data_IF_591332170125
#
_entry.id   IF_591332170125
#
_cell.length_a   1.000
_cell.length_b   1.000
_cell.length_c   1.000
_cell.angle_alpha   90.00
_cell.angle_beta   90.00
_cell.angle_gamma   90.00
#
_symmetry.space_group_name_H-M   'P 1'
#
loop_
_entity.id
_entity.type
_entity.pdbx_description
1 polymer ?
#
# COMPACT_ATOMS: atom_id res chain seq x y z
N UNK A 1 -8.27 9.50 -10.88
CA UNK A 1 -8.04 10.70 -10.10
C UNK A 1 -7.14 10.42 -9.44
N UNK A 2 -6.22 11.71 -9.02
CA UNK A 2 -5.20 11.02 -7.71
C UNK A 2 -5.08 11.67 -6.16
N UNK A 3 -5.40 11.43 -5.37
CA UNK A 3 -5.88 12.06 -3.87
C UNK A 3 -4.14 11.48 -2.97
N UNK A 4 -3.65 12.68 -2.48
CA UNK A 4 -1.91 13.00 -1.94
C UNK A 4 -2.70 13.02 -0.16
N UNK A 5 -2.52 12.09 0.59
CA UNK A 5 -1.54 12.29 1.97
C UNK A 5 -0.49 12.65 2.36
N UNK A 6 -0.03 13.74 3.46
CA UNK A 6 1.36 13.66 3.63
C UNK A 6 0.99 14.03 5.27
N UNK A 7 2.35 13.11 5.70
CA UNK A 7 2.71 13.88 7.69
C UNK A 7 4.12 13.92 7.52
N UNK A 8 4.23 14.06 8.59
CA UNK A 8 5.81 14.09 9.32
C UNK A 8 5.89 13.85 10.30
N UNK A 9 6.54 13.08 11.28
CA UNK A 9 7.54 13.23 12.84
C UNK A 9 8.51 12.58 12.56
N UNK A 10 9.14 12.43 14.57
CA UNK A 10 10.17 12.35 14.55
C UNK A 10 9.99 10.66 15.28
N UNK A 11 11.63 10.44 15.29
CA UNK A 11 11.79 9.59 16.21
C UNK A 11 12.80 9.81 16.86
N UNK A 12 13.15 9.73 18.66
CA UNK A 12 13.94 9.41 19.65
C UNK A 12 14.97 8.75 19.46
N UNK A 13 15.29 8.53 17.99
CA UNK A 13 16.20 7.06 18.21
C UNK A 13 17.61 7.66 16.86
N UNK A 14 18.55 7.19 16.95
CA UNK A 14 19.23 7.68 15.66
C UNK A 14 19.23 7.01 14.43
N UNK A 15 19.89 7.44 13.17
CA UNK A 15 19.46 7.12 11.90
C UNK A 15 19.37 5.71 11.42
N UNK A 16 20.55 5.36 12.48
CA UNK A 16 21.37 3.96 12.11
C UNK A 16 20.19 2.73 13.01
N UNK A 17 19.22 2.69 13.73
CA UNK A 17 18.96 1.93 14.85
C UNK A 17 17.47 2.66 13.88
N UNK A 18 17.26 3.57 13.71
CA UNK A 18 16.07 3.60 12.91
C UNK A 18 16.05 2.84 11.57
N UNK A 19 16.96 2.90 10.02
CA UNK A 19 17.05 2.47 9.47
C UNK A 19 17.71 0.64 9.29
N UNK A 20 17.68 0.75 10.74
CA UNK A 20 17.87 -1.00 10.98
C UNK A 20 16.30 -1.98 11.48
N UNK A 21 15.97 -0.88 12.71
CA UNK A 21 14.63 -1.00 12.60
C UNK A 21 13.49 -1.10 11.52
N UNK A 22 14.03 -0.47 10.78
CA UNK A 22 12.79 -0.51 9.45
C UNK A 22 13.01 -2.09 8.34
N UNK A 23 14.61 -2.63 8.28
CA UNK A 23 14.27 -3.56 8.03
C UNK A 23 13.73 -4.68 9.30
N UNK A 24 13.73 -4.74 9.93
CA UNK A 24 13.40 -5.55 11.31
C UNK A 24 12.14 -5.89 11.51
N UNK A 25 11.37 -4.83 11.06
CA UNK A 25 9.73 -4.54 11.72
C UNK A 25 9.00 -5.06 11.80
N UNK A 26 8.94 -6.38 11.12
CA UNK A 26 8.20 -7.39 10.86
C UNK A 26 8.87 -8.50 11.03
N UNK A 27 8.07 -9.39 12.22
CA UNK A 27 6.29 -9.14 12.72
C UNK A 27 6.15 -7.98 13.81
N UNK A 28 5.50 -7.44 14.10
CA UNK A 28 5.58 -6.82 15.21
C UNK A 28 3.70 -6.90 15.58
N UNK A 29 3.31 -6.49 16.90
CA UNK A 29 1.81 -6.06 16.68
C UNK A 29 0.70 -5.61 16.48
N UNK A 30 1.35 -4.52 15.50
CA UNK A 30 0.59 -3.51 15.19
C UNK A 30 0.19 -4.16 13.15
N UNK A 31 1.00 -4.89 13.03
CA UNK A 31 1.16 -4.97 11.87
C UNK A 31 0.52 -6.64 11.49
N UNK A 32 0.03 -7.43 12.04
CA UNK A 32 -0.50 -8.91 12.21
C UNK A 32 -1.13 -9.23 10.55
N UNK A 33 -1.57 -8.15 9.68
CA UNK A 33 -1.49 -8.07 8.44
C UNK A 33 -0.50 -8.68 7.48
N UNK A 34 0.22 -8.51 7.92
CA UNK A 34 1.70 -8.97 7.31
C UNK A 34 2.23 -10.67 6.90
N UNK A 35 1.57 -11.27 6.27
CA UNK A 35 1.54 -12.75 6.26
C UNK A 35 3.41 -12.80 5.93
N UNK A 36 4.27 -12.51 5.03
CA UNK A 36 5.65 -12.64 4.71
C UNK A 36 6.13 -11.74 4.42
N UNK A 37 7.19 -11.37 4.70
CA UNK A 37 8.81 -10.33 3.92
C UNK A 37 9.51 -11.34 3.32
N UNK A 38 10.12 -10.61 1.93
CA UNK A 38 11.12 -11.41 1.25
C UNK A 38 12.03 -10.55 0.74
N UNK A 39 13.07 -10.98 0.90
CA UNK A 39 14.14 -10.03 0.26
C UNK A 39 14.06 -10.44 -1.29
N UNK A 40 13.77 -9.80 -2.36
CA UNK A 40 14.24 -10.39 -3.95
C UNK A 40 15.24 -9.68 -4.28
N UNK A 41 15.28 -8.69 -3.93
CA UNK A 41 16.99 -8.04 -4.52
C UNK A 41 17.70 -7.07 -3.65
N UNK A 42 19.18 -7.60 -3.98
CA UNK A 42 19.86 -6.15 -2.49
C UNK A 42 21.16 -6.23 -3.15
N UNK A 43 21.56 -4.83 -3.38
CA UNK A 43 23.29 -4.49 -4.00
C UNK A 43 23.76 -3.49 -3.15
N UNK A 44 24.92 -3.32 -3.20
CA UNK A 44 25.19 -1.98 -2.00
C UNK A 44 26.66 -1.47 -3.33
N UNK A 45 26.51 -0.11 -4.04
CA UNK A 45 26.83 -0.03 -4.69
C UNK A 45 28.07 1.41 -4.37
N UNK A 46 29.73 0.62 -3.83
CA UNK A 46 30.41 1.52 -3.55
C UNK A 46 30.90 2.63 -3.89
N UNK A 47 30.63 3.22 -5.19
CA UNK A 47 30.79 4.52 -5.08
C UNK A 47 29.77 5.66 -4.69
N UNK A 48 29.01 5.37 -4.18
CA UNK A 48 27.94 5.99 -3.97
C UNK A 48 27.79 5.79 -2.52
N UNK A 49 28.22 4.86 -2.24
CA UNK A 49 27.81 4.16 -1.05
C UNK A 49 26.18 3.69 -0.18
N UNK A 50 25.49 3.76 -0.85
CA UNK A 50 24.35 3.69 -1.14
C UNK A 50 23.77 1.92 -1.34
N UNK A 51 22.96 1.39 0.27
CA UNK A 51 22.10 -0.23 0.00
C UNK A 51 20.96 -0.02 -0.72
N UNK A 52 20.99 -0.42 -2.00
CA UNK A 52 19.27 -1.01 -2.59
C UNK A 52 18.68 -2.03 -2.36
N UNK A 53 17.39 -2.39 -1.17
CA UNK A 53 16.71 -3.31 -1.10
C UNK A 53 15.70 -3.35 -1.92
N UNK A 54 14.93 -4.78 -2.58
CA UNK A 54 14.04 -4.58 -2.63
C UNK A 54 13.48 -5.91 -1.93
N UNK A 55 12.12 -5.75 -1.63
CA UNK A 55 11.31 -6.52 -0.99
C UNK A 55 10.17 -6.87 -1.37
N UNK A 56 9.51 -7.58 -1.29
CA UNK A 56 8.25 -8.35 -1.40
C UNK A 56 7.33 -8.62 -0.40
N UNK A 57 6.45 -7.76 0.24
CA UNK A 57 6.02 -8.44 1.47
C UNK A 57 4.15 -8.88 0.73
N UNK A 58 3.70 -9.54 2.16
CA UNK A 58 2.27 -10.21 1.67
C UNK A 58 1.41 -9.82 2.70
N UNK A 59 0.32 -9.18 1.80
CA UNK A 59 -0.65 -8.25 3.36
C UNK A 59 -2.05 -9.23 3.04
N UNK A 60 -2.52 -9.54 3.98
CA UNK A 60 -3.73 -10.30 4.02
C UNK A 60 -4.56 -9.24 4.34
N UNK A 61 -5.74 -9.01 3.74
CA UNK A 61 -6.57 -8.08 3.14
C UNK A 61 -7.86 -8.45 2.96
N UNK A 62 -8.92 -7.51 3.22
CA UNK A 62 -10.26 -7.78 3.44
C UNK A 62 -10.94 -6.66 2.16
N UNK A 63 -12.01 -7.10 1.32
CA UNK A 63 -12.41 -5.89 0.19
C UNK A 63 -13.62 -5.57 1.21
N UNK A 64 -14.00 -4.55 1.24
CA UNK A 64 -15.25 -4.11 1.51
C UNK A 64 -16.74 -4.06 1.05
N UNK A 65 -17.62 -4.69 1.80
CA UNK A 65 -18.94 -5.11 0.89
C UNK A 65 -19.53 -4.59 -0.17
N UNK A 66 -19.36 -3.13 -0.12
CA UNK A 66 -19.66 -2.16 -1.62
C UNK A 66 -18.39 -2.30 -2.69
N UNK A 67 -17.23 -2.35 -2.67
CA UNK A 67 -16.70 -2.95 -3.45
C UNK A 67 -16.80 -4.70 -4.12
N UNK A 68 -16.97 -5.69 -3.15
CA UNK A 68 -17.02 -7.22 -3.42
C UNK A 68 -18.84 -6.83 -4.42
N UNK A 69 -19.60 -6.18 -3.92
CA UNK A 69 -21.00 -6.26 -5.07
C UNK A 69 -20.43 -5.29 -6.35
N UNK A 70 -19.58 -4.32 -6.52
CA UNK A 70 -19.89 -3.98 -7.59
C UNK A 70 -18.17 -4.09 -8.45
N UNK A 71 -17.43 -4.97 -8.26
CA UNK A 71 -16.60 -5.42 -9.03
C UNK A 71 -16.83 -6.74 -9.25
N UNK A 72 -16.50 -6.85 -10.64
CA UNK A 72 -16.86 -8.43 -11.58
C UNK A 72 -16.02 -9.03 -10.88
N UNK A 73 -16.30 -10.46 -11.31
CA UNK A 73 -15.58 -11.63 -10.45
C UNK A 73 -14.38 -11.86 -11.57
N UNK A 74 -14.26 -11.70 -13.08
CA UNK A 74 -12.88 -11.73 -13.30
C UNK A 74 -11.66 -10.56 -12.94
N UNK A 75 -12.21 -9.12 -12.30
CA UNK A 75 -11.30 -8.54 -11.23
C UNK A 75 -11.27 -8.63 -9.77
N UNK A 76 -11.68 -9.90 -9.44
CA UNK A 76 -11.34 -10.60 -7.92
C UNK A 76 -10.90 -11.80 -7.77
N UNK A 77 -10.09 -11.94 -8.82
CA UNK A 77 -9.58 -13.34 -9.37
C UNK A 77 -8.77 -13.75 -7.91
N UNK A 78 -8.12 -13.37 -7.05
CA UNK A 78 -7.33 -13.12 -6.25
C UNK A 78 -8.24 -12.78 -4.81
N UNK A 79 -9.62 -12.91 -4.64
CA UNK A 79 -10.57 -12.99 -3.48
C UNK A 79 -11.34 -13.90 -3.11
N UNK A 80 -11.52 -14.82 -2.21
CA UNK A 80 -12.54 -15.66 -1.58
C UNK A 80 -13.82 -14.82 -1.45
N UNK A 81 -14.79 -15.93 -1.21
CA UNK A 81 -16.16 -16.07 -1.68
C UNK A 81 -16.49 -15.09 -0.31
N UNK A 82 -16.30 -14.90 0.79
CA UNK A 82 -16.26 -14.20 2.02
C UNK A 82 -15.37 -12.94 2.05
N UNK A 83 -14.72 -12.56 0.52
CA UNK A 83 -14.53 -11.09 0.35
C UNK A 83 -12.66 -11.10 1.31
N UNK A 84 -12.23 -12.68 1.97
CA UNK A 84 -11.12 -12.26 2.30
C UNK A 84 -9.89 -12.29 1.13
N UNK A 85 -8.93 -12.01 0.90
CA UNK A 85 -7.59 -11.01 -0.29
C UNK A 85 -6.22 -11.49 0.51
N UNK A 86 -5.38 -11.43 -0.41
CA UNK A 86 -3.77 -10.85 -0.08
C UNK A 86 -3.39 -10.01 -1.41
N UNK A 87 -2.40 -9.49 -0.47
CA UNK A 87 -1.84 -8.33 -1.65
C UNK A 87 -0.62 -8.06 -1.18
N UNK A 88 -0.13 -7.99 -2.74
CA UNK A 88 1.72 -8.27 -2.55
C UNK A 88 1.52 -6.62 -3.05
N UNK A 89 2.80 -6.24 -1.62
CA UNK A 89 3.08 -4.71 -1.93
C UNK A 89 4.96 -5.00 -2.33
N UNK A 90 5.28 -4.80 -3.24
CA UNK A 90 6.69 -4.26 -3.52
C UNK A 90 7.72 -2.49 -2.77
N UNK A 91 7.80 -3.09 -2.16
CA UNK A 91 8.89 -2.03 -1.63
C UNK A 91 10.21 -2.11 -2.00
N UNK A 92 10.97 -0.75 -2.48
CA UNK A 92 11.78 -0.71 -2.82
C UNK A 92 12.50 0.56 -1.81
N UNK A 93 13.73 0.34 -1.31
CA UNK A 93 14.36 0.98 -0.26
C UNK A 93 15.83 1.34 -0.59
N UNK A 94 16.35 2.91 -0.39
CA UNK A 94 17.62 3.22 -0.84
C UNK A 94 17.80 3.85 0.93
N UNK A 95 19.20 3.28 1.02
CA UNK A 95 20.05 3.69 2.36
C UNK A 95 21.25 4.74 1.99
N UNK A 96 21.47 5.71 2.21
CA UNK A 96 22.97 6.76 2.18
C UNK A 96 23.33 6.65 3.09
N UNK A 97 24.16 5.80 3.93
CA UNK A 97 24.91 5.87 5.19
C UNK A 97 25.53 6.92 5.71
N UNK A 98 26.67 7.68 4.33
CA UNK A 98 27.12 8.38 4.33
C UNK A 98 26.57 10.06 4.74
N UNK A 99 25.08 10.11 3.59
CA UNK A 99 24.65 11.50 3.89
C UNK A 99 23.70 11.24 5.32
N UNK A 100 23.03 10.21 5.54
CA UNK A 100 22.07 9.79 7.11
C UNK A 100 20.96 10.09 6.11
N UNK A 101 20.57 9.32 5.18
CA UNK A 101 19.17 9.27 4.52
C UNK A 101 18.54 7.88 4.32
N UNK A 102 17.57 7.36 4.31
CA UNK A 102 17.10 6.07 3.83
C UNK A 102 15.89 6.78 2.84
N UNK A 103 15.28 6.44 1.98
CA UNK A 103 14.28 6.86 1.40
C UNK A 103 13.56 5.44 0.65
N UNK A 104 12.02 5.21 0.78
CA UNK A 104 11.23 3.71 0.43
C UNK A 104 10.42 4.49 -0.18
N UNK A 105 10.13 3.47 -1.09
CA UNK A 105 8.92 3.30 -2.33
C UNK A 105 8.71 2.17 -2.17
N UNK A 106 7.13 2.15 -1.75
CA UNK A 106 6.03 0.90 -1.37
C UNK A 106 4.67 1.16 -2.36
N UNK A 107 4.44 0.15 -2.78
CA UNK A 107 3.27 0.32 -4.42
C UNK A 107 2.78 -1.24 -4.17
N UNK A 108 1.26 -1.43 -4.01
CA UNK A 108 0.62 -2.73 -4.69
C UNK A 108 1.31 -3.51 -6.10
N UNK A 109 1.24 -4.28 -6.25
CA UNK A 109 1.02 -5.03 -7.28
C UNK A 109 -0.24 -5.48 -8.06
N UNK A 110 -0.45 -5.99 -6.83
CA UNK A 110 -2.29 -6.18 -7.19
C UNK A 110 -3.50 -5.49 -7.18
N UNK A 111 -4.55 -4.84 -7.92
CA UNK A 111 -5.34 -4.43 -8.30
C UNK A 111 -5.24 -3.21 -8.82
N UNK A 112 -4.18 -2.92 -9.58
CA UNK A 112 -3.76 -1.74 -10.41
C UNK A 112 -4.94 -0.83 -11.42
N UNK A 113 -5.51 -2.18 -11.90
CA UNK A 113 -7.02 -1.78 -12.55
C UNK A 113 -7.92 -0.55 -11.44
N UNK A 114 -7.88 -1.04 -10.50
CA UNK A 114 -9.26 -0.21 -9.02
C UNK A 114 -8.21 0.59 -8.59
N UNK A 115 -7.00 0.96 -7.76
CA UNK A 115 -6.60 1.68 -7.21
C UNK A 115 -5.11 0.95 -6.83
N UNK A 116 -4.65 2.13 -7.41
CA UNK A 116 -2.56 2.03 -7.48
C UNK A 116 -2.42 2.95 -6.07
N UNK A 117 -2.18 2.60 -4.85
CA UNK A 117 -1.19 3.04 -3.92
C UNK A 117 0.27 3.09 -3.91
N UNK A 118 0.70 4.23 -3.67
CA UNK A 118 2.34 4.44 -3.61
C UNK A 118 2.36 5.04 -2.71
N UNK A 119 3.26 4.69 -1.46
CA UNK A 119 3.45 5.40 -0.40
C UNK A 119 5.25 5.52 -0.32
N UNK A 120 5.86 6.71 -0.36
CA UNK A 120 6.68 7.17 0.24
C UNK A 120 7.49 7.51 1.53
N UNK A 121 8.82 7.04 2.10
CA UNK A 121 8.50 7.79 3.10
C UNK A 121 10.35 8.06 2.96
N UNK A 122 10.71 9.41 3.52
CA UNK A 122 11.80 9.80 3.71
C UNK A 122 12.43 9.79 5.46
N UNK A 123 13.65 8.85 5.52
CA UNK A 123 14.28 8.97 7.02
C UNK A 123 14.97 9.72 6.88
N UNK A 124 15.49 11.06 7.68
CA UNK A 124 16.84 11.56 7.80
C UNK A 124 17.47 12.07 9.14
N UNK A 125 18.45 11.99 9.17
CA UNK A 125 19.00 13.08 10.36
C UNK A 125 18.84 14.10 10.57
N UNK A 126 18.59 15.05 11.12
CA UNK A 126 18.79 16.16 11.85
C UNK A 126 19.88 17.33 10.75
N UNK A 127 19.70 18.03 10.05
CA UNK A 127 20.53 19.24 9.36
C UNK A 127 21.39 19.19 10.66
N UNK A 128 23.18 19.54 10.25
CA UNK A 128 23.85 19.37 11.10
C UNK A 128 24.54 18.22 11.88
N UNK A 129 23.49 17.46 12.44
CA UNK A 129 23.95 16.11 13.66
C UNK A 129 25.18 15.38 12.98
N UNK A 130 26.07 15.35 13.40
CA UNK A 130 27.55 14.65 13.25
C UNK A 130 26.93 12.72 13.48
N UNK A 131 27.49 11.79 13.04
CA UNK A 131 27.36 10.48 13.64
C UNK A 131 27.83 10.70 15.09
N UNK A 132 27.10 10.70 16.07
CA UNK A 132 27.14 10.56 17.36
C UNK A 132 27.25 8.96 17.79
N UNK A 133 28.08 8.62 18.34
CA UNK A 133 27.95 7.22 18.83
C UNK A 133 27.14 6.87 20.52
N UNK A 134 26.34 8.29 20.49
CA UNK A 134 25.52 7.98 21.77
C UNK A 134 24.26 8.54 21.82
N UNK A 135 23.29 8.06 22.97
CA UNK A 135 21.86 7.56 22.49
C UNK A 135 21.06 8.23 22.68
N UNK A 136 21.16 9.69 21.99
CA UNK A 136 20.82 10.73 22.22
C UNK A 136 20.21 11.33 20.50
N UNK A 137 20.27 10.75 19.77
CA UNK A 137 19.80 10.92 18.22
C UNK A 137 18.21 10.68 17.89
N UNK A 138 17.61 11.90 17.11
CA UNK A 138 16.85 11.78 16.35
C UNK A 138 16.58 11.40 14.85
N UNK A 139 15.36 11.29 14.54
CA UNK A 139 15.77 10.90 13.17
C UNK A 139 14.34 11.40 12.65
N UNK A 140 14.22 12.82 11.54
CA UNK A 140 13.21 12.88 11.40
C UNK A 140 12.21 11.82 10.06
N UNK A 141 11.22 11.73 9.91
CA UNK A 141 10.56 10.92 9.10
C UNK A 141 9.21 11.62 7.92
N UNK A 142 9.22 11.84 7.29
CA UNK A 142 8.70 12.71 6.16
C UNK A 142 7.40 11.41 5.29
N UNK A 143 6.28 11.63 5.29
CA UNK A 143 5.52 10.50 4.40
C UNK A 143 4.87 11.00 3.80
N UNK A 144 4.66 10.23 2.27
CA UNK A 144 3.96 10.98 1.65
C UNK A 144 3.05 9.57 1.01
N UNK A 145 1.66 9.45 0.38
CA UNK A 145 0.91 8.69 -0.16
C UNK A 145 -0.40 9.02 -1.25
N UNK A 146 0.34 8.51 -2.55
CA UNK A 146 -0.38 8.97 -3.51
C UNK A 146 -1.05 7.85 -3.76
N UNK A 147 -2.86 7.89 -3.92
CA UNK A 147 -3.74 7.46 -4.15
C UNK A 147 -4.49 7.45 -5.65
N UNK A 148 -4.15 6.50 -6.71
CA UNK A 148 -4.31 6.65 -8.25
C UNK A 148 -5.66 6.11 -8.27
N UNK A 149 -6.88 6.30 -8.38
CA UNK A 149 -8.20 5.22 -8.56
C UNK A 149 -8.44 5.43 -9.98
N UNK A 150 -8.54 4.38 -10.74
CA UNK A 150 -8.79 4.11 -12.29
C UNK A 150 -9.97 3.45 -12.42
N UNK A 151 -10.89 3.16 -11.30
CA UNK A 151 -12.21 2.77 -11.72
C UNK A 151 -12.90 3.48 -12.89
N UNK A 152 -12.93 4.78 -12.63
CA UNK A 152 -14.09 5.48 -13.17
C UNK A 152 -14.05 5.37 -15.13
N UNK A 153 -12.00 5.10 -15.32
CA UNK A 153 -11.58 4.76 -16.77
C UNK A 153 -12.39 3.37 -17.03
N UNK A 154 -12.34 2.42 -16.23
CA UNK A 154 -12.71 1.20 -16.65
C UNK A 154 -14.23 1.39 -17.17
N UNK A 155 -14.76 1.65 -15.78
CA UNK A 155 -16.58 1.89 -15.69
C UNK A 155 -16.68 2.84 -17.22
N UNK A 156 -15.84 3.45 -17.87
CA UNK A 156 -16.02 4.78 -18.96
C UNK A 156 -15.82 3.68 -20.08
N UNK A 157 -14.64 2.84 -20.10
CA UNK A 157 -14.16 1.63 -21.18
C UNK A 157 -15.16 0.96 -21.51
N UNK A 158 -16.04 -0.13 -20.37
CA UNK A 158 -17.10 -0.56 -20.85
C UNK A 158 -18.20 0.10 -21.17
N UNK A 159 -19.28 1.01 -20.83
CA UNK A 159 -19.82 2.65 -21.24
C UNK A 159 -19.29 2.26 -23.05
N UNK A 160 -18.40 2.36 -23.24
CA UNK A 160 -17.79 2.74 -25.07
C UNK A 160 -18.22 1.06 -25.46
N UNK A 161 -17.46 0.13 -24.94
CA UNK A 161 -17.75 -1.50 -25.70
C UNK A 161 -19.27 -1.87 -25.35
N UNK A 162 -19.89 -1.65 -24.65
CA UNK A 162 -21.45 -1.45 -24.75
C UNK A 162 -22.10 -0.77 -25.26
N UNK A 163 -21.78 0.83 -25.54
CA UNK A 163 -22.18 1.50 -26.91
C UNK A 163 -21.89 1.06 -28.23
N UNK A 164 -20.77 0.35 -28.34
CA UNK A 164 -20.31 -0.10 -29.59
C UNK A 164 -21.12 -1.44 -30.25
N UNK A 165 -21.24 -2.95 -28.66
CA UNK A 165 -21.85 -3.33 -28.94
C UNK A 165 -23.31 -3.52 -29.36
N UNK A 166 -24.03 -2.48 -28.70
CA UNK A 166 -25.14 -1.94 -29.29
C UNK A 166 -25.39 -1.65 -30.72
N UNK A 167 -24.31 -0.86 -31.16
CA UNK A 167 -24.92 -0.32 -32.16
C UNK A 167 -24.09 -1.54 -33.51
N UNK A 168 -22.87 -2.50 -32.98
CA UNK A 168 -22.91 -3.56 -34.06
C UNK A 168 -24.19 -4.24 -34.19
N UNK A 169 -25.00 -4.67 -32.92
CA UNK A 169 -26.26 -5.56 -33.43
C UNK A 169 -27.52 -4.63 -33.52
N UNK A 170 -27.59 -3.33 -34.12
CA UNK A 170 -28.61 -2.71 -34.53
C UNK A 170 -27.98 -2.84 -36.23
N UNK A 171 -26.69 -2.98 -36.48
CA UNK A 171 -26.31 -2.30 -38.06
C UNK A 171 -26.24 -4.22 -38.62
N UNK A 172 -26.73 -5.62 -37.94
CA UNK A 172 -26.54 -6.62 -38.46
C UNK A 172 -28.35 -6.96 -38.36
N UNK A 173 -28.77 -5.96 -37.88
CA UNK A 173 -30.81 -6.75 -38.44
C UNK A 173 -31.19 -5.77 -38.85
N UNK A 174 -31.08 -5.67 -40.14
CA UNK A 174 -32.28 -5.38 -41.09
C UNK A 174 -32.82 -6.70 -41.14
N UNK A 175 -34.25 -6.38 -40.50
CA UNK A 175 -36.08 -7.00 -41.38
C UNK A 175 -36.18 -7.45 -39.93
N UNK A 176 -37.35 -6.88 -39.57
CA UNK A 176 -38.46 -7.47 -38.54
C UNK A 176 -38.76 -6.62 -37.38
N UNK A 177 -40.41 -5.92 -38.18
CA UNK A 177 -41.12 -4.98 -37.06
C UNK A 177 -41.23 -5.38 -35.63
N UNK A 178 -40.41 -4.79 -34.39
CA UNK A 178 -41.57 -4.94 -33.43
C UNK A 178 -40.40 -3.76 -32.27
N UNK A 179 -40.64 -2.73 -32.25
CA UNK A 179 -40.51 -1.97 -31.29
C UNK A 179 -40.88 -1.43 -29.85
N UNK A 180 -39.96 -2.67 -28.86
CA UNK A 180 -40.32 -2.71 -27.61
C UNK A 180 -38.91 -1.79 -27.36
N UNK A 181 -39.26 -0.62 -26.78
CA UNK A 181 -38.03 -0.08 -26.04
C UNK A 181 -37.25 -0.86 -24.97
N UNK A 182 -36.00 -1.29 -25.42
CA UNK A 182 -35.47 -1.81 -24.37
C UNK A 182 -35.14 -1.27 -22.39
N UNK A 183 -36.17 -1.69 -21.45
CA UNK A 183 -36.16 -0.96 -20.77
C UNK A 183 -35.09 -0.20 -20.14
N UNK A 184 -34.33 0.33 -20.30
CA UNK A 184 -33.23 1.59 -19.93
C UNK A 184 -33.40 0.92 -17.54
N UNK A 185 -33.16 -0.11 -17.61
CA UNK A 185 -33.02 -0.75 -16.25
C UNK A 185 -32.15 0.40 -14.92
N UNK A 186 -33.41 0.48 -14.06
CA UNK A 186 -33.48 2.09 -13.42
C UNK A 186 -32.34 2.20 -12.26
N UNK A 187 -31.12 0.93 -12.37
CA UNK A 187 -30.20 0.78 -12.01
C UNK A 187 -28.91 1.29 -12.73
N UNK A 188 -28.97 2.01 -14.24
CA UNK A 188 -27.74 2.03 -14.58
C UNK A 188 -27.62 3.73 -14.22
N UNK A 189 -28.15 4.56 -13.36
CA UNK A 189 -28.10 6.07 -12.63
C UNK A 189 -26.62 5.94 -11.93
N UNK A 190 -26.57 4.73 -10.99
CA UNK A 190 -25.66 5.26 -10.02
C UNK A 190 -23.95 5.26 -10.82
N UNK A 191 -23.98 6.86 -10.71
CA UNK A 191 -22.89 7.21 -11.99
C UNK A 191 -21.86 7.10 -11.15
N UNK A 192 -20.47 6.30 -11.98
CA UNK A 192 -19.24 6.53 -12.09
C UNK A 192 -18.87 7.43 -10.72
N UNK A 193 -19.26 8.28 -10.56
CA UNK A 193 -18.74 9.44 -9.85
C UNK A 193 -18.92 8.60 -8.39
N UNK A 194 -19.95 8.26 -8.56
CA UNK A 194 -20.22 7.94 -6.83
C UNK A 194 -19.32 6.69 -5.84
N UNK A 195 -19.40 6.16 -7.14
CA UNK A 195 -18.59 4.77 -6.50
C UNK A 195 -16.88 4.85 -6.50
N UNK A 196 -16.31 6.27 -7.50
CA UNK A 196 -15.26 6.32 -7.91
C UNK A 196 -14.82 7.41 -6.16
N UNK A 197 -16.18 8.14 -5.79
CA UNK A 197 -15.87 8.95 -4.64
C UNK A 197 -15.71 8.34 -3.41
N UNK A 198 -16.57 7.46 -3.40
CA UNK A 198 -16.54 5.78 -1.99
C UNK A 198 -15.25 5.63 -1.57
N UNK A 199 -14.61 5.06 -2.86
CA UNK A 199 -13.27 4.24 -3.21
C UNK A 199 -12.00 5.12 -2.79
N UNK A 200 -12.45 6.37 -3.08
CA UNK A 200 -11.15 7.38 -2.90
C UNK A 200 -11.31 8.07 -1.07
N UNK A 201 -12.46 7.99 -0.59
CA UNK A 201 -12.58 8.29 0.81
C UNK A 201 -12.55 6.92 1.38
N UNK A 202 -12.53 5.98 1.25
CA UNK A 202 -11.96 4.51 2.20
C UNK A 202 -10.67 4.28 1.76
N UNK A 203 -10.07 4.44 0.85
CA UNK A 203 -8.63 4.75 0.91
C UNK A 203 -8.06 5.54 1.48
N UNK A 204 -8.48 6.93 1.61
CA UNK A 204 -7.88 8.22 2.42
C UNK A 204 -8.04 8.00 3.52
N UNK A 205 -9.17 7.38 3.88
CA UNK A 205 -9.41 7.02 5.82
C UNK A 205 -8.30 5.97 6.00
N UNK A 206 -8.36 5.01 5.14
CA UNK A 206 -7.39 3.67 6.00
C UNK A 206 -5.66 4.19 5.84
N UNK A 207 -5.44 5.33 4.52
CA UNK A 207 -3.95 5.66 4.91
C UNK A 207 -4.25 6.51 6.08
N UNK A 208 -4.98 7.39 6.44
CA UNK A 208 -4.69 7.97 7.49
C UNK A 208 -4.40 6.81 9.37
N UNK A 209 -5.74 6.24 9.25
CA UNK A 209 -5.66 5.24 10.18
C UNK A 209 -4.68 4.41 9.90
N UNK A 210 -3.92 3.84 8.90
CA UNK A 210 -2.41 3.32 9.20
C UNK A 210 -1.14 3.72 9.64
N UNK A 211 -1.05 4.99 9.51
CA UNK A 211 0.07 5.61 10.07
C UNK A 211 0.34 5.29 11.07
N UNK A 212 -0.68 6.01 12.22
CA UNK A 212 -0.30 5.66 13.58
C UNK A 212 0.12 4.09 14.28
N UNK A 213 -0.50 3.20 13.44
CA UNK A 213 -0.11 1.81 13.22
C UNK A 213 1.13 1.78 13.21
N UNK A 214 1.84 1.83 12.16
CA UNK A 214 2.96 1.92 11.54
C UNK A 214 4.36 2.59 12.14
N UNK A 215 3.91 3.80 12.97
CA UNK A 215 4.81 4.35 13.97
C UNK A 215 4.49 3.52 14.75
N UNK A 216 3.79 3.38 15.89
CA UNK A 216 3.62 2.02 16.67
C UNK A 216 4.60 1.00 16.77
N UNK A 217 4.06 0.29 15.72
CA UNK A 217 4.77 -0.93 15.40
C UNK A 217 6.51 -0.80 14.94
N UNK A 218 6.56 0.74 14.86
CA UNK A 218 7.95 0.91 14.71
C UNK A 218 8.77 1.03 15.89
N UNK A 219 8.35 1.96 16.49
CA UNK A 219 8.41 1.80 18.08
C UNK A 219 8.50 0.89 19.14
N UNK A 220 7.99 -0.06 18.83
CA UNK A 220 8.18 -1.61 19.62
C UNK A 220 9.52 -2.33 18.93
N UNK A 221 9.92 -2.55 17.74
CA UNK A 221 10.86 -2.86 17.37
C UNK A 221 12.11 -1.36 17.73
N UNK A 222 12.35 -0.13 17.63
CA UNK A 222 12.96 0.18 18.24
C UNK A 222 13.36 0.10 19.64
N UNK A 223 12.26 0.07 20.59
CA UNK A 223 12.29 -0.23 21.98
C UNK A 223 13.25 -1.46 22.27
N UNK A 224 12.84 -2.60 21.77
CA UNK A 224 13.64 -4.03 21.50
C UNK A 224 14.95 -3.67 21.71
N UNK A 225 15.66 -3.04 20.23
CA UNK A 225 16.49 -2.46 19.82
C UNK A 225 17.77 -1.87 20.93
N UNK A 226 16.78 -0.89 21.86
CA UNK A 226 17.73 -0.10 23.04
C UNK A 226 17.76 -1.16 24.22
N UNK A 227 17.14 -1.90 24.23
CA UNK A 227 17.06 -2.51 25.77
C UNK A 227 17.49 -3.85 25.68
N UNK A 228 17.95 -4.75 24.56
CA UNK A 228 18.60 -5.75 24.02
C UNK A 228 19.04 -6.16 23.07
N UNK A 229 19.24 -4.95 22.24
CA UNK A 229 19.74 -5.38 20.32
C UNK A 229 19.38 -6.09 19.99
N UNK A 230 20.04 -7.10 18.95
CA UNK A 230 18.89 -7.48 17.71
C UNK A 230 18.96 -8.61 18.68
N UNK A 231 19.09 -9.51 19.82
CA UNK A 231 18.56 -10.67 19.91
C UNK A 231 17.24 -10.20 20.81
N UNK A 232 16.89 -9.28 21.50
CA UNK A 232 15.82 -8.77 22.13
C UNK A 232 14.70 -8.56 20.85
N UNK A 233 15.04 -8.26 20.06
CA UNK A 233 14.49 -8.03 18.50
C UNK A 233 14.13 -9.23 17.86
N UNK A 234 14.37 -10.26 17.48
CA UNK A 234 14.50 -11.32 17.43
C UNK A 234 13.21 -12.38 18.22
N UNK A 235 13.66 -12.56 19.19
CA UNK A 235 12.86 -13.08 20.33
C UNK A 235 11.74 -12.63 20.31
N UNK A 236 11.42 -10.73 20.21
CA UNK A 236 10.04 -10.34 20.74
C UNK A 236 9.39 -10.56 19.14
N UNK A 237 10.30 -10.86 17.49
CA UNK A 237 9.65 -10.93 16.52
C UNK A 237 9.02 -12.58 16.61
N UNK A 238 9.75 -13.30 17.25
CA UNK A 238 9.28 -14.78 17.42
C UNK A 238 7.84 -14.84 18.62
N UNK A 239 7.89 -14.57 19.68
CA UNK A 239 6.26 -14.34 20.45
C UNK A 239 5.50 -13.27 19.35
N UNK A 240 5.89 -12.31 18.82
CA UNK A 240 5.04 -11.97 17.93
C UNK A 240 4.00 -12.86 16.65
N UNK A 241 5.00 -13.76 16.11
CA UNK A 241 4.36 -15.15 15.65
C UNK A 241 3.32 -15.53 15.79
N UNK A 242 3.91 -15.86 17.19
CA UNK A 242 2.92 -16.87 18.21
C UNK A 242 1.70 -16.71 18.46
N UNK A 243 1.54 -15.52 18.85
CA UNK A 243 0.25 -14.46 18.88
C UNK A 243 -0.79 -14.30 17.60
N UNK A 244 -0.10 -14.59 16.62
CA UNK A 244 -0.55 -14.50 15.02
C UNK A 244 -1.22 -16.06 14.50
N UNK A 245 -1.09 -17.08 15.13
CA UNK A 245 -2.08 -18.23 14.85
C UNK A 245 -3.10 -18.47 16.21
#
# INVERSE_FOLDING_TARGET
>A
MVKFFSTSYAYDYNFSETALAYFLRYPNPYSRHVASTDTIDRHYDPITQRLTTVRLHVKRSRLPPAVLKLLPKSSLSNASEDGSTQSFILEKSVVDVRQGWMETDSRNLDWNNVLSVIERHRYSRPEGATITATGDGRTDVDISVTLKSRIGEQIRKRRQRWGQQATATSVIGAGGEDEQPVKQGFLSSWTSGAVRSAIETISLQRTEKSQPKAMKGMSVVLERLRTGGLEAVLEGMRADREVVV
#
